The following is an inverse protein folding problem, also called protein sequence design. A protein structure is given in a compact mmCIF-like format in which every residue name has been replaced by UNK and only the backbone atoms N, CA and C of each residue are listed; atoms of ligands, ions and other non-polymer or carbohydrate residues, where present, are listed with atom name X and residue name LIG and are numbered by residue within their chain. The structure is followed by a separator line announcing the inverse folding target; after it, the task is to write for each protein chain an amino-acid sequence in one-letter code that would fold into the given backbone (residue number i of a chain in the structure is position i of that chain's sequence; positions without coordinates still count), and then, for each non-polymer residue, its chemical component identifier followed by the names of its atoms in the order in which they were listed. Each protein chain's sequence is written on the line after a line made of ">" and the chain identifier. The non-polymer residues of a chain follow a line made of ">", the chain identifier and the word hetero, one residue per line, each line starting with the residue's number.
data_IF_967580298464
#
_entry.id   IF_967580298464
#
_cell.length_a   1.000
_cell.length_b   1.000
_cell.length_c   1.000
_cell.angle_alpha   90.00
_cell.angle_beta   90.00
_cell.angle_gamma   90.00
#
_symmetry.space_group_name_H-M   'P 1'
#
loop_
_entity.id
_entity.type
_entity.pdbx_description
1 polymer ?
#
# COMPACT_ATOMS: atom_id res chain seq x y z
N UNK A 1 7.76 -33.09 5.79
CA UNK A 1 7.35 -32.99 4.96
C UNK A 1 7.82 -31.75 3.59
N UNK A 2 8.52 -31.78 2.91
CA UNK A 2 9.67 -31.10 1.84
C UNK A 2 8.64 -29.66 1.04
N UNK A 3 7.69 -28.83 1.40
CA UNK A 3 6.48 -28.16 0.48
C UNK A 3 7.55 -27.88 -0.87
N UNK A 4 7.86 -28.47 -1.65
CA UNK A 4 7.71 -27.77 -3.24
C UNK A 4 7.73 -26.03 -3.27
N UNK A 5 8.79 -25.45 -3.13
CA UNK A 5 8.11 -23.89 -3.66
C UNK A 5 8.12 -24.10 -4.76
N UNK A 6 6.99 -23.78 -5.70
CA UNK A 6 5.95 -24.09 -7.35
C UNK A 6 6.30 -22.58 -7.31
N UNK A 7 7.58 -22.01 -8.17
CA UNK A 7 8.09 -20.97 -8.88
C UNK A 7 6.59 -20.64 -9.42
N UNK A 8 6.40 -19.19 -8.69
CA UNK A 8 5.35 -17.78 -8.69
C UNK A 8 5.88 -17.21 -8.14
N UNK A 9 6.05 -15.92 -8.84
CA UNK A 9 6.12 -14.67 -7.92
C UNK A 9 5.65 -14.43 -6.63
N UNK A 10 6.26 -14.02 -5.56
CA UNK A 10 5.46 -13.94 -4.39
C UNK A 10 4.83 -12.23 -4.41
N UNK A 11 3.63 -12.57 -4.99
CA UNK A 11 3.26 -11.31 -4.95
C UNK A 11 3.23 -10.59 -3.40
N UNK A 12 4.09 -9.58 -3.61
CA UNK A 12 4.39 -8.54 -2.06
C UNK A 12 3.29 -7.15 -2.28
N UNK A 13 2.72 -6.97 -1.34
CA UNK A 13 1.82 -5.63 -1.40
C UNK A 13 2.41 -4.84 -0.15
N UNK A 14 2.46 -3.46 -0.71
CA UNK A 14 2.95 -2.53 0.14
C UNK A 14 1.62 -1.58 0.13
N UNK A 15 1.92 -0.65 1.79
CA UNK A 15 0.86 0.64 1.60
C UNK A 15 1.62 1.86 1.46
N UNK A 16 1.19 2.36 0.89
CA UNK A 16 1.20 3.91 0.06
C UNK A 16 0.30 4.63 1.02
N UNK A 17 0.95 6.08 0.99
CA UNK A 17 0.48 7.25 1.31
C UNK A 17 0.03 8.11 0.38
N UNK A 18 -1.75 8.13 -0.42
CA UNK A 18 -1.84 9.21 -0.90
C UNK A 18 -1.42 10.86 -0.73
N UNK A 19 -0.14 11.63 -1.74
CA UNK A 19 -0.06 13.03 -1.27
C UNK A 19 -0.90 13.67 -2.50
N UNK A 20 -2.19 14.25 -2.41
CA UNK A 20 -2.50 15.26 -3.11
C UNK A 20 -2.27 16.61 -3.38
N UNK A 21 -1.19 16.90 -4.35
CA UNK A 21 -0.78 18.48 -4.47
C UNK A 21 -1.85 19.08 -5.56
N UNK A 22 -1.95 20.52 -5.14
CA UNK A 22 -2.90 21.28 -6.56
C UNK A 22 -1.43 21.60 -6.86
N UNK A 23 -1.19 21.68 -7.93
CA UNK A 23 -0.58 22.62 -8.64
C UNK A 23 -1.38 23.69 -9.20
N UNK A 24 -0.95 24.68 -9.25
CA UNK A 24 -2.03 26.32 -9.65
C UNK A 24 -2.40 26.36 -10.96
N UNK A 25 -2.00 24.83 -11.78
CA UNK A 25 -2.26 24.52 -13.25
C UNK A 25 -3.16 23.33 -13.35
N UNK A 26 -4.45 23.22 -12.88
CA UNK A 26 -5.43 22.42 -13.85
C UNK A 26 -4.59 20.98 -13.31
N UNK A 27 -3.84 20.56 -13.48
CA UNK A 27 -3.28 18.99 -12.73
C UNK A 27 -2.72 18.92 -11.13
N UNK A 28 -3.82 17.77 -11.31
CA UNK A 28 -3.84 16.55 -9.61
C UNK A 28 -2.65 16.41 -9.77
N UNK A 29 -1.97 16.56 -9.14
CA UNK A 29 -0.12 16.16 -8.71
C UNK A 29 -0.52 14.69 -7.48
N UNK A 30 -1.16 13.68 -7.76
CA UNK A 30 -1.12 12.45 -6.56
C UNK A 30 0.18 11.56 -6.47
N UNK A 31 0.83 11.62 -5.75
CA UNK A 31 2.09 11.00 -5.12
C UNK A 31 1.59 10.12 -4.51
N UNK A 32 2.37 8.87 -4.53
CA UNK A 32 2.10 7.63 -3.81
C UNK A 32 3.27 7.23 -3.15
N UNK A 33 3.30 7.84 -1.68
CA UNK A 33 4.68 7.58 -1.31
C UNK A 33 4.91 5.91 -0.20
N UNK A 34 5.69 5.40 -0.36
CA UNK A 34 5.89 4.13 0.58
C UNK A 34 5.84 4.25 1.83
N UNK A 35 4.59 3.15 2.39
CA UNK A 35 4.95 3.56 3.72
C UNK A 35 5.25 2.62 4.87
N UNK A 36 4.24 1.50 4.30
CA UNK A 36 4.73 0.43 5.24
C UNK A 36 4.69 -0.91 4.48
N UNK A 37 5.29 -2.08 4.33
CA UNK A 37 5.24 -3.39 3.72
C UNK A 37 6.64 -3.72 4.02
N UNK A 38 7.34 -4.86 2.73
CA UNK A 38 6.21 -5.24 1.94
C UNK A 38 5.49 -6.78 2.66
N UNK A 39 4.43 -7.13 2.34
CA UNK A 39 3.71 -8.04 3.07
C UNK A 39 3.16 -8.93 1.95
N UNK A 40 3.54 -10.50 2.69
CA UNK A 40 3.33 -11.47 1.60
C UNK A 40 2.04 -11.71 1.26
N UNK A 41 0.53 -11.33 1.80
CA UNK A 41 -0.19 -11.53 2.09
C UNK A 41 -0.66 -9.86 1.80
N UNK A 42 -2.40 -10.00 0.86
CA UNK A 42 -3.04 -8.96 0.44
C UNK A 42 -3.67 -8.61 1.84
N UNK A 43 -4.58 -9.28 2.50
CA UNK A 43 -5.12 -9.16 3.88
C UNK A 43 -4.41 -8.75 4.70
N UNK A 44 -3.14 -8.65 5.00
CA UNK A 44 -1.93 -8.46 6.16
C UNK A 44 -1.31 -6.89 5.39
N UNK A 45 -1.83 -6.65 4.27
CA UNK A 45 -1.43 -4.75 3.95
C UNK A 45 -2.79 -4.70 3.98
N UNK A 46 -3.81 -4.84 3.67
CA UNK A 46 -4.95 -4.31 4.46
C UNK A 46 -5.76 -4.07 5.43
N UNK A 47 -5.36 -5.07 6.24
CA UNK A 47 -5.15 -4.89 7.47
C UNK A 47 -4.54 -3.52 8.08
N UNK A 48 -2.84 -3.52 8.05
CA UNK A 48 -2.12 -2.44 8.04
C UNK A 48 -2.41 -1.03 7.70
N UNK A 49 -3.13 -0.98 6.44
CA UNK A 49 -3.65 -0.08 5.89
C UNK A 49 -4.96 0.41 7.02
N UNK A 50 -5.76 -0.47 7.48
CA UNK A 50 -6.84 0.13 7.71
C UNK A 50 -6.79 0.57 9.38
N UNK A 51 -5.64 -0.28 10.04
CA UNK A 51 -4.87 0.52 11.50
C UNK A 51 -4.46 1.91 11.24
N UNK A 52 -3.57 2.12 9.93
CA UNK A 52 -3.16 3.08 9.74
C UNK A 52 -4.26 4.46 9.51
N UNK A 53 -4.74 3.97 9.15
CA UNK A 53 -6.44 4.67 9.08
C UNK A 53 -6.81 5.72 10.00
N UNK A 54 -6.94 4.42 11.05
CA UNK A 54 -7.63 4.67 12.24
C UNK A 54 -6.59 5.31 12.94
N UNK A 55 -5.79 5.41 12.86
CA UNK A 55 -4.86 5.51 13.51
C UNK A 55 -4.31 7.12 12.88
N UNK A 56 -4.50 7.77 12.06
CA UNK A 56 -4.47 9.04 11.69
C UNK A 56 -5.64 9.33 11.31
N UNK A 57 -6.87 9.60 12.01
CA UNK A 57 -8.00 10.45 12.25
C UNK A 57 -8.86 9.86 11.14
N UNK A 58 -8.75 8.88 10.68
CA UNK A 58 -9.91 7.87 9.56
C UNK A 58 -8.81 8.68 8.22
N UNK A 59 -8.14 9.08 8.22
CA UNK A 59 -7.61 9.10 6.81
C UNK A 59 -7.43 8.36 5.28
N UNK A 60 -8.03 8.20 4.08
CA UNK A 60 -8.57 7.76 3.51
C UNK A 60 -7.28 7.33 2.27
N UNK A 61 -6.28 8.08 2.64
CA UNK A 61 -5.27 8.43 1.75
C UNK A 61 -4.32 7.26 1.90
N UNK A 62 -4.29 6.40 2.77
CA UNK A 62 -3.98 4.90 2.23
C UNK A 62 -4.28 3.91 1.61
N UNK A 63 -3.31 3.49 0.97
CA UNK A 63 -3.76 2.56 -0.11
C UNK A 63 -2.92 1.70 -0.53
N UNK A 64 -3.21 0.11 -0.76
CA UNK A 64 -2.53 -1.20 -0.68
C UNK A 64 -2.32 -1.29 -2.38
N UNK A 65 -0.51 -1.33 -2.24
CA UNK A 65 -0.93 -1.50 -4.04
C UNK A 65 0.10 -2.99 -3.77
N UNK A 66 0.62 -3.12 -5.27
CA UNK A 66 1.19 -4.55 -5.47
C UNK A 66 2.98 -3.80 -5.61
N UNK A 67 3.80 -4.45 -4.47
CA UNK A 67 4.95 -4.29 -4.27
C UNK A 67 5.76 -5.03 -5.07
N UNK A 68 5.90 -4.57 -5.90
CA UNK A 68 7.08 -5.32 -7.57
C UNK A 68 8.31 -5.53 -7.56
#
# INVERSE_FOLDING_TARGET
>A
MLTKIINGAKELYGVYYLVYGSLAGGDELINAYFWAGPYPNLQTALHKAQDLKNSHQGDDSFVVKKYS
#
